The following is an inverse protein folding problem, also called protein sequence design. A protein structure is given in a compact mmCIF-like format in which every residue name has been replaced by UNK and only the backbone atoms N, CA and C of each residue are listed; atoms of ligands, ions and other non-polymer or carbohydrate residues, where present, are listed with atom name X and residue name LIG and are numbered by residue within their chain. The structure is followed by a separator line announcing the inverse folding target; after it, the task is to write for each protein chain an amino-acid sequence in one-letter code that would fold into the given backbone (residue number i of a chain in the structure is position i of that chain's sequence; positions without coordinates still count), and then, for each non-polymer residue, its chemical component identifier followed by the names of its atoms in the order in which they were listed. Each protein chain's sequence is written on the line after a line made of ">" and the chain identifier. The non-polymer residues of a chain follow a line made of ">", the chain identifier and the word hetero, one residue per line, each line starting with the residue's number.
data_IF_307625719149
#
_entry.id   IF_307625719149
#
_cell.length_a   1.000
_cell.length_b   1.000
_cell.length_c   1.000
_cell.angle_alpha   90.00
_cell.angle_beta   90.00
_cell.angle_gamma   90.00
#
_symmetry.space_group_name_H-M   'P 1'
#
loop_
_entity.id
_entity.type
_entity.pdbx_description
1 polymer ?
#
# COMPACT_ATOMS: atom_id res chain seq x y z
N UNK A 1 1.36 17.64 -0.42
CA UNK A 1 2.30 16.53 0.82
C UNK A 1 1.31 16.80 1.79
N UNK A 2 0.57 15.63 2.29
CA UNK A 2 -0.18 15.58 3.92
C UNK A 2 1.00 15.58 4.56
N UNK A 3 1.05 16.54 5.59
CA UNK A 3 2.00 16.76 6.77
C UNK A 3 1.48 16.41 7.92
N UNK A 4 2.34 15.83 9.20
CA UNK A 4 2.45 15.66 10.35
C UNK A 4 1.77 17.16 10.66
N UNK A 5 0.45 17.23 11.54
CA UNK A 5 0.11 18.21 11.89
C UNK A 5 -0.07 18.20 13.62
N UNK A 6 0.23 19.26 14.21
CA UNK A 6 -0.44 19.22 15.73
C UNK A 6 -1.57 19.54 15.60
N UNK A 7 -2.23 18.32 16.19
CA UNK A 7 -4.02 18.73 17.08
C UNK A 7 -3.52 18.40 18.24
N UNK A 8 -4.58 19.40 18.89
CA UNK A 8 -4.65 19.25 20.64
C UNK A 8 -5.63 18.00 21.06
N UNK A 9 -5.38 17.29 21.82
CA UNK A 9 -6.10 16.41 22.80
C UNK A 9 -7.26 17.08 23.24
N UNK A 10 -8.22 16.07 23.81
CA UNK A 10 -8.88 16.45 24.84
C UNK A 10 -8.35 17.61 25.90
N UNK A 11 -7.13 17.14 26.19
CA UNK A 11 -6.16 18.13 27.44
C UNK A 11 -5.55 19.02 26.66
N UNK A 12 -5.94 19.66 25.55
CA UNK A 12 -4.98 20.61 24.97
C UNK A 12 -3.33 19.89 24.75
N UNK A 13 -3.02 19.10 24.94
CA UNK A 13 -1.76 18.45 24.47
C UNK A 13 -1.73 18.39 23.21
N UNK A 14 -0.46 18.92 22.52
CA UNK A 14 -0.43 19.02 20.82
C UNK A 14 -0.13 17.32 20.89
N UNK A 15 -0.27 16.79 19.94
CA UNK A 15 -0.07 15.50 19.09
C UNK A 15 0.26 15.47 17.58
N UNK A 16 0.80 14.94 17.14
CA UNK A 16 1.33 14.56 16.03
C UNK A 16 0.42 13.62 15.04
N UNK A 17 -0.36 14.32 14.15
CA UNK A 17 -1.00 13.16 13.21
C UNK A 17 -1.42 13.73 12.21
N UNK A 18 -1.32 12.91 11.36
CA UNK A 18 -1.41 12.90 9.84
C UNK A 18 -3.33 13.27 9.33
N UNK A 19 -4.06 14.19 8.34
CA UNK A 19 -4.98 14.19 7.89
C UNK A 19 -5.49 12.54 7.33
N UNK A 20 -6.98 12.64 7.58
CA UNK A 20 -7.71 11.19 7.11
C UNK A 20 -6.76 10.53 5.56
N UNK A 21 -6.98 9.74 5.31
CA UNK A 21 -6.94 9.42 3.92
C UNK A 21 -8.46 9.59 3.35
N UNK A 22 -7.96 9.47 1.83
CA UNK A 22 -8.96 9.95 1.15
C UNK A 22 -9.32 8.67 0.64
N UNK A 23 -9.02 7.71 0.21
CA UNK A 23 -9.99 6.42 -0.10
C UNK A 23 -9.27 5.07 0.95
N UNK A 24 -9.86 4.61 1.01
CA UNK A 24 -9.50 3.03 1.65
C UNK A 24 -10.04 2.10 0.95
N UNK A 25 -9.01 1.32 0.56
CA UNK A 25 -9.26 -0.14 -0.06
C UNK A 25 -9.45 -1.31 0.93
N UNK A 26 -9.85 -2.34 0.87
CA UNK A 26 -9.84 -3.71 1.46
C UNK A 26 -9.75 -4.68 0.69
N UNK A 27 -8.38 -5.84 0.76
CA UNK A 27 -8.49 -6.53 -0.75
C UNK A 27 -7.81 -7.52 -0.42
N UNK A 28 -8.78 -8.65 -0.33
CA UNK A 28 -8.63 -9.87 -0.05
C UNK A 28 -7.67 -10.31 -1.36
N UNK A 29 -6.92 -11.08 -0.82
CA UNK A 29 -5.38 -11.72 -1.77
C UNK A 29 -5.79 -13.67 -1.46
N UNK A 30 -6.37 -14.47 -2.63
CA UNK A 30 -5.84 -15.91 -2.51
C UNK A 30 -4.71 -15.89 -3.16
N UNK A 31 -3.92 -16.85 -2.05
CA UNK A 31 -3.01 -17.65 -2.41
C UNK A 31 -2.81 -18.14 -3.55
N UNK A 32 -1.12 -17.51 -3.95
CA UNK A 32 -0.58 -17.86 -5.21
C UNK A 32 -1.61 -17.09 -6.30
N UNK A 33 -2.66 -16.12 -6.34
CA UNK A 33 -3.23 -15.47 -7.23
C UNK A 33 -3.19 -13.90 -7.13
N UNK A 34 -2.16 -13.44 -8.09
CA UNK A 34 -2.07 -12.25 -8.08
C UNK A 34 -3.13 -11.44 -8.42
N UNK A 35 -2.90 -9.79 -8.37
CA UNK A 35 -3.90 -9.20 -8.55
C UNK A 35 -3.54 -8.05 -8.93
N UNK A 36 -4.54 -6.84 -10.03
CA UNK A 36 -3.87 -5.70 -10.44
C UNK A 36 -5.20 -4.90 -9.35
N UNK A 37 -4.74 -3.43 -8.85
CA UNK A 37 -5.66 -2.61 -7.95
C UNK A 37 -5.59 -1.21 -8.68
N UNK A 38 -6.39 -0.76 -9.39
CA UNK A 38 -6.37 0.33 -9.72
C UNK A 38 -5.83 1.66 -8.76
N UNK A 39 -5.18 2.49 -9.27
CA UNK A 39 -4.81 3.48 -8.20
C UNK A 39 -5.83 4.68 -8.51
N UNK A 40 -6.42 5.00 -7.65
CA UNK A 40 -7.37 6.16 -7.60
C UNK A 40 -6.96 7.30 -7.80
N UNK A 41 -7.85 8.49 -8.84
CA UNK A 41 -7.12 9.18 -9.32
C UNK A 41 -7.30 10.83 -8.68
N UNK A 42 -5.98 11.14 -8.44
CA UNK A 42 -5.09 11.96 -7.63
C UNK A 42 -4.70 11.45 -6.75
N UNK A 43 -4.95 9.80 -5.85
CA UNK A 43 -4.03 9.60 -5.51
C UNK A 43 -2.47 9.72 -5.51
N UNK A 44 -1.52 10.39 -5.05
CA UNK A 44 0.19 10.31 -4.84
C UNK A 44 0.84 9.41 -3.85
N UNK A 45 0.18 9.12 -2.31
CA UNK A 45 0.80 8.33 -2.01
C UNK A 45 -0.22 7.13 -1.31
N UNK A 46 0.28 5.64 -1.19
CA UNK A 46 -0.35 4.88 -0.69
C UNK A 46 0.31 4.33 0.52
N UNK A 47 -0.63 4.30 1.88
CA UNK A 47 -0.17 3.28 2.97
C UNK A 47 -0.77 1.87 2.94
N UNK A 48 -0.03 0.81 3.04
CA UNK A 48 0.02 -0.53 3.32
C UNK A 48 -0.64 -0.78 4.44
N UNK A 49 -1.83 -1.91 5.06
CA UNK A 49 -1.34 -3.07 6.04
C UNK A 49 -1.68 -3.97 5.52
N UNK A 50 -1.32 -4.99 6.14
CA UNK A 50 -2.09 -6.47 5.58
C UNK A 50 -2.08 -7.65 6.91
N UNK A 51 -2.70 -8.32 6.88
CA UNK A 51 -3.10 -9.58 8.06
C UNK A 51 -2.24 -10.80 7.92
N UNK A 52 -1.20 -10.30 6.75
CA UNK A 52 0.06 -11.64 6.32
C UNK A 52 0.85 -10.96 5.49
N UNK A 53 2.13 -11.73 5.41
CA UNK A 53 2.76 -11.37 3.95
C UNK A 53 2.48 -10.89 3.01
N UNK A 54 2.79 -9.86 1.84
CA UNK A 54 2.07 -10.29 0.79
C UNK A 54 3.59 -9.03 0.13
N UNK A 55 3.47 -9.51 -1.41
CA UNK A 55 4.78 -8.70 -2.29
C UNK A 55 3.47 -7.88 -3.42
N UNK A 56 3.91 -6.42 -3.36
CA UNK A 56 3.71 -5.26 -4.45
C UNK A 56 4.44 -4.80 -4.97
N UNK A 57 3.89 -4.60 -5.93
CA UNK A 57 4.59 -3.88 -7.06
C UNK A 57 4.06 -2.38 -7.58
N UNK A 58 4.51 -1.28 -7.58
CA UNK A 58 3.60 0.07 -8.37
C UNK A 58 3.56 0.09 -9.67
N UNK A 59 2.85 0.42 -10.57
CA UNK A 59 3.04 0.63 -11.85
C UNK A 59 3.55 -1.38 -12.38
N UNK A 60 3.39 -2.27 -11.79
CA UNK A 60 3.88 -3.47 -12.78
C UNK A 60 2.56 -4.64 -11.75
N UNK A 61 3.06 -5.65 -12.26
CA UNK A 61 2.33 -7.05 -11.82
C UNK A 61 3.19 -7.03 -11.05
N UNK A 62 2.14 -7.82 -9.63
CA UNK A 62 3.35 -8.67 -8.42
C UNK A 62 3.06 -10.20 -8.81
N UNK A 63 3.90 -10.67 -8.04
CA UNK A 63 4.03 -11.94 -8.19
C UNK A 63 4.99 -12.82 -6.79
N UNK A 64 4.34 -13.37 -6.34
CA UNK A 64 5.34 -14.36 -4.99
C UNK A 64 6.50 -15.24 -5.63
N UNK A 65 7.59 -14.66 -5.27
CA UNK A 65 9.09 -15.01 -6.00
C UNK A 65 8.95 -16.80 -5.72
N UNK A 66 9.60 -17.40 -6.67
CA UNK A 66 9.49 -18.89 -6.42
C UNK A 66 11.17 -19.44 -6.69
N UNK A 67 12.14 -18.07 -6.82
CA UNK A 67 13.33 -18.57 -6.99
C UNK A 67 14.00 -16.82 -6.63
N UNK A 68 15.57 -16.57 -6.57
CA UNK A 68 16.22 -15.85 -6.70
C UNK A 68 15.87 -14.81 -8.21
N UNK A 69 15.53 -13.74 -7.35
CA UNK A 69 15.21 -12.70 -8.42
C UNK A 69 16.41 -11.32 -8.21
N UNK A 70 17.17 -11.51 -8.86
CA UNK A 70 18.34 -10.88 -8.59
C UNK A 70 18.93 -9.62 -9.79
N UNK A 71 18.06 -9.46 -10.25
CA UNK A 71 18.00 -8.07 -11.55
C UNK A 71 17.19 -6.89 -11.24
N UNK A 72 16.97 -6.48 -9.98
CA UNK A 72 16.20 -5.87 -9.56
C UNK A 72 14.98 -6.14 -9.89
N UNK A 73 14.46 -6.50 -10.56
CA UNK A 73 13.11 -6.43 -10.37
C UNK A 73 11.62 -7.47 -10.06
N UNK A 74 12.14 -7.69 -8.72
CA UNK A 74 11.63 -8.59 -7.52
C UNK A 74 10.09 -7.06 -7.19
N UNK A 75 9.53 -7.62 -6.84
CA UNK A 75 8.20 -7.21 -5.73
C UNK A 75 8.85 -6.80 -4.71
N UNK A 76 8.54 -5.69 -3.83
CA UNK A 76 8.61 -5.68 -2.87
C UNK A 76 8.16 -6.55 -1.58
N UNK A 77 8.48 -6.71 -0.64
CA UNK A 77 7.78 -7.53 0.95
C UNK A 77 7.08 -6.30 1.65
N UNK A 78 5.98 -6.43 1.80
CA UNK A 78 5.22 -5.38 2.83
C UNK A 78 5.85 -4.42 2.78
N UNK A 79 5.46 -3.52 1.80
CA UNK A 79 6.01 -1.96 1.46
C UNK A 79 5.24 -1.56 2.67
N UNK A 80 5.59 -0.68 3.47
CA UNK A 80 4.65 0.64 4.52
C UNK A 80 3.85 1.67 3.34
N UNK A 81 4.51 2.32 3.49
CA UNK A 81 4.13 4.20 2.87
C UNK A 81 4.93 4.42 1.17
N UNK A 82 3.94 4.16 0.17
CA UNK A 82 4.92 4.38 -1.23
C UNK A 82 4.54 5.37 -1.97
N UNK A 83 5.31 6.34 -2.97
CA UNK A 83 4.81 7.20 -3.75
C UNK A 83 3.89 6.44 -5.36
N UNK A 84 2.67 6.71 -5.28
CA UNK A 84 2.01 6.01 -6.22
C UNK A 84 1.67 7.03 -7.81
N UNK A 85 2.00 8.20 -7.27
CA UNK A 85 1.85 9.41 -8.64
C UNK A 85 1.93 8.82 -9.68
N UNK A 86 1.09 8.84 -10.93
CA UNK A 86 1.44 8.22 -12.24
C UNK A 86 1.45 7.03 -12.40
N UNK A 87 1.05 5.72 -11.55
CA UNK A 87 1.36 4.70 -11.90
C UNK A 87 -0.52 4.37 -11.80
N UNK A 88 -0.64 3.37 -12.44
CA UNK A 88 -1.81 3.42 -13.47
C UNK A 88 -2.69 2.42 -12.17
N UNK A 89 -1.80 1.41 -11.85
CA UNK A 89 -2.54 0.52 -10.86
C UNK A 89 -1.38 -0.19 -9.72
N UNK A 90 -1.42 -0.80 -8.88
CA UNK A 90 -0.80 -1.72 -8.09
C UNK A 90 -0.83 -3.20 -7.82
N UNK A 91 0.22 -3.81 -8.55
CA UNK A 91 0.24 -5.33 -8.35
C UNK A 91 0.29 -5.84 -6.60
N UNK A 92 -0.78 -6.75 -6.38
CA UNK A 92 -0.08 -7.55 -5.12
C UNK A 92 -0.39 -8.65 -5.42
N UNK A 93 0.31 -9.22 -4.45
CA UNK A 93 0.45 -11.05 -4.52
C UNK A 93 1.10 -11.66 -2.90
N UNK A 94 0.21 -12.86 -2.94
CA UNK A 94 0.57 -12.99 -1.86
C UNK A 94 0.60 -14.47 -1.36
N UNK A 95 1.72 -15.73 -0.93
CA UNK A 95 1.85 -16.52 -0.70
C UNK A 95 0.53 -17.50 0.35
N UNK A 96 -0.21 -17.09 0.73
CA UNK A 96 -1.52 -17.39 1.55
C UNK A 96 -2.38 -16.51 1.73
N UNK A 97 -3.94 -16.77 2.04
CA UNK A 97 -4.89 -15.80 2.10
C UNK A 97 -5.35 -14.96 3.02
N UNK A 98 -4.60 -13.47 2.51
CA UNK A 98 -4.36 -11.90 3.03
C UNK A 98 -5.30 -11.34 2.59
N UNK A 99 -5.41 -10.33 3.61
CA UNK A 99 -6.27 -9.26 3.06
C UNK A 99 -5.18 -8.19 3.83
N UNK A 100 -5.50 -7.38 2.32
CA UNK A 100 -4.53 -6.24 2.37
C UNK A 100 -5.28 -4.60 2.33
N UNK A 101 -5.23 -3.55 3.52
CA UNK A 101 -5.53 -2.60 3.18
C UNK A 101 -4.47 -1.91 2.87
N UNK A 102 -4.78 -0.69 2.07
CA UNK A 102 -4.42 0.65 0.85
C UNK A 102 -5.56 1.67 1.05
N UNK A 103 -4.37 2.51 2.21
CA UNK A 103 -5.00 3.92 2.46
C UNK A 103 -4.05 4.98 1.46
N UNK A 104 -5.13 5.53 0.56
CA UNK A 104 -4.32 6.31 -0.37
C UNK A 104 -4.97 7.83 0.38
N UNK A 105 -3.85 8.60 -0.07
CA UNK A 105 -3.79 10.52 -0.09
C UNK A 105 -3.30 10.70 -1.22
N UNK A 106 -3.83 12.13 -1.51
CA UNK A 106 -4.04 13.14 -2.78
C UNK A 106 -3.19 14.18 -2.73
#
# INVERSE_FOLDING_TARGET
>A
MRSLTALDDAMGRPSLAIASSDTVLAVLLTAGAPRQIPVPAGARIVLFSATAPFWARIGGAAGVPAADVLDGSAAELNPVARQVRGAGFIGLAAAANTTVSLSFYG
#
